data_IF_586206016733
#
_entry.id   IF_586206016733
#
_cell.length_a   1.000
_cell.length_b   1.000
_cell.length_c   1.000
_cell.angle_alpha   90.00
_cell.angle_beta   90.00
_cell.angle_gamma   90.00
#
_symmetry.space_group_name_H-M   'P 1'
#
loop_
_entity.id
_entity.type
_entity.pdbx_description
1 polymer ?
#
# COMPACT_ATOMS: atom_id res chain seq x y z
N UNK A 1 -17.49 -3.37 -29.64
CA UNK A 1 -16.72 -2.48 -29.05
C UNK A 1 -16.23 -2.63 -27.71
N UNK A 2 -16.51 -3.75 -26.92
CA UNK A 2 -16.15 -4.54 -25.67
C UNK A 2 -14.64 -4.74 -25.84
N UNK A 3 -14.26 -5.24 -26.85
CA UNK A 3 -12.71 -5.60 -27.10
C UNK A 3 -11.69 -3.99 -27.00
N UNK A 4 -12.02 -3.27 -27.13
CA UNK A 4 -11.15 -1.97 -27.24
C UNK A 4 -11.00 -1.48 -25.73
N UNK A 5 -11.90 -1.84 -24.87
CA UNK A 5 -11.89 -1.35 -23.19
C UNK A 5 -10.76 -2.23 -22.49
N UNK A 6 -10.99 -3.56 -22.72
CA UNK A 6 -9.71 -4.08 -22.11
C UNK A 6 -8.50 -4.38 -22.58
N UNK A 7 -8.33 -4.52 -23.92
CA UNK A 7 -6.78 -3.75 -24.17
C UNK A 7 -6.64 -2.74 -23.63
N UNK A 8 -6.75 -1.41 -23.51
CA UNK A 8 -6.55 -0.14 -23.23
C UNK A 8 -6.56 0.05 -21.43
N UNK A 9 -6.88 -0.88 -20.61
CA UNK A 9 -6.93 -1.10 -19.47
C UNK A 9 -5.66 -1.43 -19.38
N UNK A 10 -5.02 -2.99 -19.75
CA UNK A 10 -3.72 -4.23 -19.85
C UNK A 10 -2.75 -3.00 -20.11
N UNK A 11 -3.14 -2.14 -21.20
CA UNK A 11 -1.91 -1.85 -21.60
C UNK A 11 -1.65 -0.17 -20.55
N UNK A 12 -2.80 0.67 -20.68
CA UNK A 12 -2.70 1.33 -18.92
C UNK A 12 -1.70 1.01 -17.82
N UNK A 13 -2.07 -0.45 -17.28
CA UNK A 13 -1.77 -1.24 -16.46
C UNK A 13 -0.05 -1.82 -16.64
N UNK A 14 0.20 -2.02 -17.72
CA UNK A 14 2.25 -1.84 -17.97
C UNK A 14 2.70 -1.07 -18.16
N UNK A 15 2.14 0.10 -18.84
CA UNK A 15 2.45 1.48 -19.06
C UNK A 15 2.50 2.04 -17.52
N UNK A 16 2.03 2.38 -17.00
CA UNK A 16 2.14 3.01 -15.70
C UNK A 16 2.72 2.22 -14.78
N UNK A 17 2.51 1.52 -14.53
CA UNK A 17 3.83 0.24 -13.97
C UNK A 17 5.27 0.38 -14.57
N UNK A 18 5.46 0.46 -15.83
CA UNK A 18 6.92 0.90 -16.01
C UNK A 18 7.28 2.52 -15.70
N UNK A 19 6.23 3.35 -16.20
CA UNK A 19 6.57 4.76 -16.16
C UNK A 19 6.86 4.55 -14.63
N UNK A 20 6.27 4.27 -13.28
CA UNK A 20 6.18 4.65 -12.01
C UNK A 20 7.52 3.95 -11.89
N UNK A 21 7.98 2.79 -12.26
CA UNK A 21 9.27 2.51 -11.51
C UNK A 21 10.44 3.32 -12.52
N UNK A 22 10.04 3.96 -13.61
CA UNK A 22 11.12 4.70 -14.30
C UNK A 22 11.45 5.98 -13.44
N UNK A 23 10.42 6.53 -13.23
CA UNK A 23 10.41 7.86 -12.67
C UNK A 23 10.88 7.84 -11.19
N UNK A 24 10.86 6.52 -10.42
CA UNK A 24 10.99 6.53 -8.81
C UNK A 24 12.57 6.04 -8.79
N UNK A 25 13.14 5.07 -10.22
CA UNK A 25 14.31 4.94 -10.15
C UNK A 25 15.09 6.27 -10.61
N UNK A 26 14.56 7.15 -11.41
CA UNK A 26 15.24 8.40 -12.13
C UNK A 26 15.66 9.48 -10.69
N UNK A 27 14.49 9.05 -10.26
CA UNK A 27 14.74 10.29 -8.56
C UNK A 27 15.65 9.46 -8.03
N UNK A 28 15.73 8.20 -7.57
CA UNK A 28 16.60 7.78 -6.35
C UNK A 28 17.85 7.80 -6.88
N UNK A 29 18.28 7.59 -8.36
CA UNK A 29 19.87 7.65 -8.74
C UNK A 29 19.53 9.11 -8.86
N UNK A 30 18.58 10.05 -9.30
CA UNK A 30 19.14 11.72 -9.54
C UNK A 30 20.07 12.39 -8.01
N UNK A 31 18.85 12.00 -6.73
CA UNK A 31 18.80 12.20 -5.41
C UNK A 31 19.91 11.73 -4.92
N UNK A 32 20.74 10.26 -5.64
CA UNK A 32 21.69 9.53 -4.93
C UNK A 32 21.75 8.58 -3.28
N UNK A 33 20.12 8.82 -3.44
CA UNK A 33 19.15 8.01 -2.71
C UNK A 33 20.01 6.13 -3.12
N UNK A 34 19.80 6.12 -3.92
CA UNK A 34 19.99 4.52 -4.48
C UNK A 34 21.52 4.79 -5.55
N UNK A 35 22.64 4.17 -5.20
CA UNK A 35 23.86 4.40 -5.66
C UNK A 35 24.89 2.72 -5.57
N UNK A 36 24.96 2.73 -6.74
CA UNK A 36 25.75 1.19 -6.64
C UNK A 36 27.47 2.10 -7.23
N UNK A 37 27.79 3.03 -7.32
CA UNK A 37 29.15 3.09 -7.33
C UNK A 37 29.89 2.84 -6.66
N UNK A 38 31.50 2.90 -6.32
CA UNK A 38 32.37 2.28 -4.98
C UNK A 38 32.30 4.46 -4.63
N UNK A 39 32.69 3.91 -3.35
CA UNK A 39 32.73 5.01 -2.62
C UNK A 39 34.18 5.36 -2.56
N UNK A 40 34.86 6.49 -2.09
CA UNK A 40 35.99 7.13 -2.07
C UNK A 40 37.22 6.04 -1.96
N UNK A 41 36.72 5.15 -0.71
CA UNK A 41 37.62 3.91 -1.13
C UNK A 41 37.72 3.43 -1.90
N UNK A 42 37.33 3.32 -3.61
CA UNK A 42 37.31 2.21 -4.31
C UNK A 42 36.37 1.11 -4.57
N UNK A 43 35.58 1.09 -3.02
CA UNK A 43 34.54 -0.44 -2.85
C UNK A 43 33.31 0.15 -2.51
N UNK A 44 32.77 -0.41 -3.05
CA UNK A 44 31.37 -0.46 -1.98
C UNK A 44 30.82 -0.46 -0.91
N UNK A 45 30.25 0.26 0.26
CA UNK A 45 30.33 -0.04 1.75
C UNK A 45 28.97 -1.17 1.80
N UNK A 46 29.22 -2.74 2.67
CA UNK A 46 27.82 -3.37 2.48
C UNK A 46 26.63 -2.89 3.36
N UNK A 47 27.00 -1.47 3.71
CA UNK A 47 25.39 -0.87 4.02
C UNK A 47 24.85 -0.22 2.93
N UNK A 48 25.85 0.39 2.12
CA UNK A 48 25.67 0.97 0.80
C UNK A 48 24.30 0.38 0.02
N UNK A 49 25.32 -0.65 -0.19
CA UNK A 49 24.69 -1.68 -1.07
C UNK A 49 23.36 -2.84 -0.91
N UNK A 50 23.29 -3.23 0.30
CA UNK A 50 22.05 -3.04 0.81
C UNK A 50 20.93 -2.04 1.06
N UNK A 51 21.26 -0.98 1.19
CA UNK A 51 20.44 0.32 1.59
C UNK A 51 19.73 0.39 -0.30
N UNK A 52 20.34 0.51 -1.25
CA UNK A 52 20.39 0.72 -2.40
C UNK A 52 19.04 -0.78 -2.82
N UNK A 53 19.83 -1.90 -2.65
CA UNK A 53 18.25 -3.41 -2.99
C UNK A 53 17.22 -2.92 -2.20
N UNK A 54 17.06 -2.46 -1.09
CA UNK A 54 16.30 -1.95 -0.44
C UNK A 54 15.17 -1.15 -1.08
N UNK A 55 15.78 -0.38 -1.29
CA UNK A 55 15.21 1.06 -2.08
C UNK A 55 14.71 0.56 -3.23
N UNK A 56 15.14 -0.39 -3.86
CA UNK A 56 15.06 -1.23 -5.93
C UNK A 56 13.84 -2.21 -6.05
N UNK A 57 13.97 -2.44 -4.36
CA UNK A 57 13.08 -3.76 -3.93
C UNK A 57 12.14 -3.19 -4.04
N UNK A 58 11.76 -1.97 -3.27
CA UNK A 58 10.29 -1.09 -2.50
C UNK A 58 9.68 -0.73 -3.77
N UNK A 59 10.92 -0.20 -5.27
CA UNK A 59 10.13 0.89 -6.00
C UNK A 59 9.55 0.06 -7.10
N UNK A 60 10.46 -1.50 -7.01
CA UNK A 60 10.02 -2.80 -7.94
C UNK A 60 8.15 -2.69 -7.40
N UNK A 61 8.24 -3.29 -6.00
CA UNK A 61 6.89 -3.35 -5.48
C UNK A 61 6.01 -2.41 -5.90
N UNK A 62 6.26 -1.21 -5.12
CA UNK A 62 5.49 0.13 -5.48
C UNK A 62 5.31 0.36 -6.88
N UNK A 63 5.50 0.08 -7.71
CA UNK A 63 5.60 0.44 -9.49
C UNK A 63 4.49 -0.81 -9.83
N UNK A 64 4.55 -1.59 -9.24
CA UNK A 64 3.05 -3.15 -9.42
C UNK A 64 1.95 -2.63 -9.36
N UNK A 65 2.02 -2.05 -8.29
CA UNK A 65 0.73 -1.43 -7.11
C UNK A 65 0.25 -0.40 -7.67
N UNK A 66 1.01 0.50 -7.98
CA UNK A 66 0.68 1.88 -8.88
C UNK A 66 -0.26 1.66 -10.00
N UNK A 67 0.41 0.54 -11.10
CA UNK A 67 -0.01 0.33 -12.43
C UNK A 67 -1.59 -0.14 -11.92
N UNK A 68 -1.41 -1.42 -11.06
CA UNK A 68 -2.62 -2.02 -10.96
C UNK A 68 -3.51 -1.19 -10.58
N UNK A 69 -3.49 -0.72 -9.65
CA UNK A 69 -4.72 0.60 -9.12
C UNK A 69 -5.06 1.58 -10.12
N UNK A 70 -3.90 1.93 -11.32
CA UNK A 70 -4.83 3.23 -11.89
C UNK A 70 -5.25 2.60 -13.41
N UNK A 71 -5.23 1.42 -13.45
CA UNK A 71 -5.41 0.68 -14.72
C UNK A 71 -7.18 0.62 -13.96
N UNK A 72 -7.09 -0.28 -12.85
CA UNK A 72 -8.41 -1.04 -11.94
C UNK A 72 -9.31 0.71 -11.91
N UNK A 73 -8.96 1.74 -11.63
CA UNK A 73 -9.48 2.95 -11.34
C UNK A 73 -10.21 3.61 -13.07
N UNK A 74 -9.55 3.31 -13.90
CA UNK A 74 -9.69 3.92 -15.34
C UNK A 74 -10.76 3.13 -16.08
N UNK A 75 -10.51 1.73 -15.58
CA UNK A 75 -11.52 0.63 -16.13
C UNK A 75 -13.21 0.90 -15.32
N UNK A 76 -12.98 1.55 -14.07
CA UNK A 76 -14.35 1.17 -13.53
C UNK A 76 -14.71 2.66 -14.14
N UNK A 77 -14.60 3.65 -14.71
CA UNK A 77 -15.12 4.94 -15.05
C UNK A 77 -15.70 4.44 -16.75
N UNK A 78 -16.26 3.60 -17.12
CA UNK A 78 -16.93 2.93 -18.28
C UNK A 78 -18.09 3.69 -18.36
N UNK A 79 -18.55 4.06 -19.79
CA UNK A 79 -20.11 4.57 -19.87
C UNK A 79 -21.07 3.57 -19.39
N UNK A 80 -21.69 3.73 -18.19
CA UNK A 80 -23.07 3.29 -18.54
C UNK A 80 -24.42 3.45 -19.48
N UNK A 81 -23.74 2.79 -20.31
CA UNK A 81 -25.14 2.46 -22.07
C UNK A 81 -25.14 1.10 -21.97
N UNK A 82 -26.38 0.22 -21.29
CA UNK A 82 -26.79 -0.70 -21.46
C UNK A 82 -28.39 -0.13 -21.10
N UNK A 83 -29.50 -0.49 -22.84
CA UNK A 83 -30.94 0.25 -22.04
C UNK A 83 -31.60 -0.77 -21.58
N UNK A 84 -31.94 0.18 -20.13
CA UNK A 84 -32.87 -1.21 -19.52
C UNK A 84 -34.45 -0.99 -19.66
N UNK A 85 -34.29 -2.59 -20.75
CA UNK A 85 -35.89 -2.59 -22.08
C UNK A 85 -36.30 -3.88 -21.93
N UNK A 86 -36.33 -4.67 -20.36
CA UNK A 86 -37.26 -5.54 -20.32
C UNK A 86 -38.24 -5.07 -19.19
N UNK A 87 -39.21 -5.71 -19.56
CA UNK A 87 -40.49 -5.56 -18.45
C UNK A 87 -40.23 -6.15 -16.92
N UNK A 88 -40.14 -5.62 -15.77
CA UNK A 88 -40.08 -5.81 -14.92
C UNK A 88 -41.44 -7.23 -14.46
N UNK A 89 -41.03 -7.90 -14.24
CA UNK A 89 -41.67 -8.91 -13.50
C UNK A 89 -41.04 -9.36 -12.28
N UNK A 90 -41.50 -8.80 -10.79
CA UNK A 90 -41.24 -9.10 -9.98
C UNK A 90 -40.14 -8.88 -9.36
N UNK A 91 -39.10 -7.68 -9.48
CA UNK A 91 -37.94 -7.28 -8.73
C UNK A 91 -38.99 -6.60 -7.14
N UNK A 92 -38.73 -8.00 -6.19
CA UNK A 92 -38.88 -6.82 -5.07
C UNK A 92 -37.21 -6.66 -4.36
N UNK A 93 -37.20 -5.05 -3.83
CA UNK A 93 -35.92 -4.69 -4.08
C UNK A 93 -35.82 -4.83 -2.18
N UNK A 94 -36.84 -5.69 -1.56
CA UNK A 94 -36.53 -6.03 -0.09
C UNK A 94 -36.09 -7.24 0.09
N UNK A 95 -36.15 -8.31 -0.88
CA UNK A 95 -35.70 -9.53 -0.76
C UNK A 95 -34.42 -9.84 -0.37
N UNK A 96 -33.61 -10.68 0.84
CA UNK A 96 -32.31 -10.66 0.50
C UNK A 96 -31.66 -11.37 -0.26
N UNK A 97 -31.02 -10.64 -0.80
CA UNK A 97 -29.91 -11.40 -1.90
C UNK A 97 -29.69 -13.05 -1.78
N UNK A 98 -30.56 -14.06 -2.42
CA UNK A 98 -29.85 -15.49 -2.20
C UNK A 98 -28.50 -15.65 -2.42
N UNK A 99 -27.23 -16.09 -1.07
CA UNK A 99 -26.06 -16.42 -1.32
C UNK A 99 -25.91 -17.26 -2.31
N UNK A 100 -26.89 -18.68 -2.67
CA UNK A 100 -26.79 -19.51 -3.80
C UNK A 100 -27.28 -19.07 -5.34
N UNK A 101 -27.29 -18.06 -5.44
CA UNK A 101 -27.58 -17.43 -6.57
C UNK A 101 -26.12 -17.63 -7.94
N UNK A 102 -25.88 -18.55 -8.56
CA UNK A 102 -25.21 -18.88 -10.01
C UNK A 102 -24.28 -17.86 -10.60
N UNK A 103 -25.58 -16.73 -10.70
CA UNK A 103 -24.92 -15.48 -11.48
C UNK A 103 -24.34 -14.95 -10.48
N UNK A 104 -24.57 -14.32 -9.26
CA UNK A 104 -23.64 -13.49 -8.33
C UNK A 104 -22.15 -14.24 -8.46
N UNK A 105 -21.88 -15.57 -8.30
CA UNK A 105 -20.89 -16.24 -7.96
C UNK A 105 -20.27 -15.90 -9.18
N UNK A 106 -20.55 -15.86 -10.58
CA UNK A 106 -20.08 -15.94 -11.49
C UNK A 106 -19.40 -14.29 -12.18
N UNK A 107 -19.88 -13.60 -11.59
CA UNK A 107 -19.95 -12.04 -11.72
C UNK A 107 -18.25 -11.99 -10.66
N UNK A 108 -18.58 -12.46 -8.95
CA UNK A 108 -17.36 -12.13 -8.48
C UNK A 108 -16.12 -13.01 -8.89
N UNK A 109 -16.12 -14.07 -9.74
CA UNK A 109 -15.11 -14.89 -10.28
C UNK A 109 -14.54 -14.29 -11.40
N UNK A 110 -15.16 -13.45 -12.16
CA UNK A 110 -15.35 -12.51 -13.04
C UNK A 110 -14.27 -11.08 -13.11
N UNK A 111 -14.59 -10.87 -11.51
CA UNK A 111 -14.36 -9.60 -11.10
C UNK A 111 -13.03 -9.81 -10.57
N UNK A 112 -12.37 -10.83 -10.09
CA UNK A 112 -11.33 -11.33 -9.52
C UNK A 112 -10.66 -11.93 -10.77
N UNK A 113 -10.94 -12.63 -11.68
CA UNK A 113 -9.79 -12.95 -13.00
C UNK A 113 -9.68 -11.56 -13.48
N UNK A 114 -10.17 -10.51 -13.25
CA UNK A 114 -9.64 -9.08 -14.25
C UNK A 114 -8.90 -8.74 -13.23
N UNK A 115 -8.75 -8.55 -11.96
CA UNK A 115 -8.19 -7.77 -11.13
C UNK A 115 -6.84 -8.27 -10.96
N UNK A 116 -6.93 -9.85 -11.45
CA UNK A 116 -5.59 -10.18 -11.64
C UNK A 116 -4.60 -10.26 -12.97
N UNK A 117 -5.76 -10.06 -13.58
CA UNK A 117 -5.20 -9.76 -15.36
C UNK A 117 -4.57 -8.32 -15.03
N UNK A 118 -4.85 -7.81 -14.39
CA UNK A 118 -4.18 -5.72 -13.75
C UNK A 118 -3.46 -6.22 -13.37
N UNK A 119 -3.41 -6.89 -12.24
CA UNK A 119 -2.28 -6.96 -11.31
C UNK A 119 -1.08 -7.69 -12.46
N UNK A 120 -1.21 -8.66 -12.94
CA UNK A 120 -0.14 -9.39 -13.70
C UNK A 120 0.23 -7.98 -14.86
N UNK A 121 -0.61 -7.77 -15.48
CA UNK A 121 -0.24 -7.01 -16.63
C UNK A 121 0.51 -5.48 -15.57
N UNK A 122 0.35 -5.24 -14.61
CA UNK A 122 1.34 -4.13 -14.18
C UNK A 122 2.35 -4.28 -13.74
N UNK A 123 2.45 -6.22 -13.33
CA UNK A 123 3.94 -6.37 -12.69
C UNK A 123 4.82 -6.46 -13.83
N UNK A 124 4.44 -7.02 -15.08
CA UNK A 124 4.78 -6.97 -16.78
C UNK A 124 5.69 -5.53 -17.14
N UNK A 125 4.74 -4.59 -16.43
CA UNK A 125 5.02 -3.03 -16.60
C UNK A 125 6.39 -3.02 -15.32
N UNK A 126 6.25 -3.18 -14.36
CA UNK A 126 6.99 -2.74 -13.39
C UNK A 126 8.32 -3.51 -13.80
N UNK A 127 8.06 -4.74 -14.04
CA UNK A 127 9.29 -5.60 -14.83
C UNK A 127 10.83 -4.48 -15.29
N UNK A 128 10.38 -3.48 -15.97
CA UNK A 128 11.51 -2.85 -16.66
C UNK A 128 12.34 -2.25 -15.42
N UNK A 129 11.73 -2.06 -14.14
CA UNK A 129 12.46 -1.79 -12.84
C UNK A 129 14.01 -2.68 -12.60
N UNK A 130 14.10 -3.66 -13.38
CA UNK A 130 14.76 -5.31 -13.09
C UNK A 130 15.94 -4.96 -13.87
N UNK A 131 15.83 -4.48 -14.96
CA UNK A 131 16.82 -3.97 -15.87
C UNK A 131 17.66 -2.53 -15.56
N UNK A 132 16.55 -1.47 -15.24
CA UNK A 132 16.85 -0.43 -15.05
C UNK A 132 17.52 -0.14 -13.41
N UNK A 133 17.43 -1.01 -12.78
CA UNK A 133 18.70 -1.78 -11.46
C UNK A 133 19.57 -2.59 -11.76
N UNK A 134 19.48 -3.43 -12.48
CA UNK A 134 20.80 -4.21 -13.16
C UNK A 134 22.03 -3.58 -13.62
N UNK A 135 21.82 -2.78 -14.67
CA UNK A 135 22.42 -2.15 -15.54
C UNK A 135 23.32 -1.72 -14.47
N UNK A 136 22.95 -0.03 -13.39
CA UNK A 136 24.13 0.45 -13.07
C UNK A 136 24.88 -0.51 -11.95
N UNK A 137 23.87 -1.31 -11.37
CA UNK A 137 24.56 -2.18 -10.71
C UNK A 137 26.05 -2.64 -10.95
N UNK A 138 25.79 -3.08 -11.79
CA UNK A 138 27.18 -3.48 -12.65
C UNK A 138 29.02 -2.76 -12.38
N UNK A 139 28.67 -1.70 -12.25
CA UNK A 139 30.09 -1.16 -11.69
C UNK A 139 30.32 -1.46 -9.85
N UNK A 140 29.16 -1.96 -9.06
CA UNK A 140 29.61 -2.20 -8.06
C UNK A 140 30.76 -3.04 -7.41
N UNK A 141 31.84 -2.37 -6.59
CA UNK A 141 32.97 -3.79 -5.93
C UNK A 141 32.37 -3.96 -4.77
N UNK A 142 32.27 -5.44 -4.72
CA UNK A 142 31.99 -5.89 -3.32
C UNK A 142 32.87 -7.41 -3.23
N UNK A 143 33.63 -7.51 -2.43
CA UNK A 143 34.49 -8.64 -2.08
C UNK A 143 33.75 -10.17 -1.95
N UNK A 144 32.67 -10.48 -1.95
CA UNK A 144 32.10 -11.36 -1.85
C UNK A 144 30.61 -11.70 -2.44
N UNK A 145 30.10 -10.68 -3.88
CA UNK A 145 29.25 -10.56 -4.31
C UNK A 145 29.96 -10.65 -6.10
N UNK A 146 29.88 -11.72 -6.75
CA UNK A 146 31.15 -12.04 -7.92
C UNK A 146 30.07 -11.74 -8.88
N UNK A 147 28.56 -11.57 -9.07
CA UNK A 147 27.67 -10.90 -10.24
C UNK A 147 26.82 -10.27 -9.44
N UNK A 148 27.16 -8.59 -9.33
CA UNK A 148 26.10 -7.99 -8.44
C UNK A 148 25.09 -7.35 -9.21
N UNK A 149 24.79 -7.30 -10.47
CA UNK A 149 23.97 -6.92 -10.83
C UNK A 149 22.86 -8.20 -11.15
N UNK A 150 23.62 -9.54 -11.11
CA UNK A 150 22.53 -10.31 -10.62
C UNK A 150 21.47 -10.73 -9.69
N UNK A 151 22.41 -10.05 -8.65
CA UNK A 151 21.77 -9.56 -7.22
C UNK A 151 21.01 -8.96 -7.00
N UNK A 152 20.82 -7.75 -7.75
CA UNK A 152 20.40 -6.68 -7.25
C UNK A 152 19.18 -7.19 -8.57
N UNK A 153 19.01 -7.52 -9.84
CA UNK A 153 17.85 -8.47 -10.35
C UNK A 153 17.00 -9.19 -9.96
N UNK A 154 17.81 -9.67 -9.41
CA UNK A 154 17.17 -10.92 -8.04
C UNK A 154 16.08 -10.18 -7.02
N UNK A 155 16.70 -9.24 -6.74
CA UNK A 155 15.66 -8.35 -5.36
C UNK A 155 14.80 -7.35 -5.94
N UNK A 156 14.94 -6.84 -7.12
CA UNK A 156 14.17 -5.82 -8.01
C UNK A 156 12.69 -6.97 -8.55
N UNK A 157 13.27 -8.16 -8.79
CA UNK A 157 12.33 -9.38 -9.19
C UNK A 157 11.79 -9.65 -8.11
N UNK A 158 11.98 -9.94 -6.97
CA UNK A 158 11.11 -10.23 -5.56
C UNK A 158 9.82 -9.39 -5.25
N UNK A 159 10.86 -8.27 -5.88
CA UNK A 159 9.88 -6.77 -5.52
C UNK A 159 8.72 -7.07 -6.37
N UNK A 160 8.92 -7.27 -7.98
CA UNK A 160 7.94 -7.13 -8.34
C UNK A 160 6.65 -8.81 -8.27
N UNK A 161 7.30 -9.36 -7.51
CA UNK A 161 6.60 -11.31 -7.57
C UNK A 161 5.79 -11.05 -5.88
N UNK A 162 6.47 -10.32 -4.83
CA UNK A 162 5.83 -10.32 -3.59
C UNK A 162 4.39 -9.60 -3.68
N UNK A 163 4.59 -8.47 -4.53
CA UNK A 163 3.70 -6.91 -4.81
C UNK A 163 2.31 -7.62 -5.70
N UNK A 164 2.28 -8.80 -5.99
CA UNK A 164 1.12 -9.45 -7.14
C UNK A 164 0.32 -9.26 -6.19
N UNK A 165 0.38 -10.20 -4.73
CA UNK A 165 -0.51 -10.37 -3.72
C UNK A 165 -1.18 -9.52 -3.02
N UNK A 166 0.00 -7.91 -3.03
CA UNK A 166 -0.21 -6.78 -2.17
C UNK A 166 -1.42 -5.99 -3.68
N UNK A 167 -1.55 -6.06 -4.35
CA UNK A 167 -1.71 -5.36 -5.81
C UNK A 167 -3.48 -5.99 -5.97
N UNK A 168 -3.52 -7.18 -5.88
CA UNK A 168 -4.52 -7.82 -5.06
C UNK A 168 -5.54 -7.41 -4.12
N UNK A 169 -4.65 -7.46 -3.02
CA UNK A 169 -5.81 -6.67 -2.02
C UNK A 169 -5.55 -5.34 -2.02
N UNK A 170 -5.20 -4.09 -2.49
CA UNK A 170 -5.33 -3.11 -3.12
C UNK A 170 -6.30 -2.93 -4.07
N UNK A 171 -6.34 -3.82 -4.69
CA UNK A 171 -7.86 -3.57 -5.58
C UNK A 171 -9.00 -4.14 -4.90
N UNK A 172 -8.89 -5.33 -4.37
CA UNK A 172 -9.79 -5.77 -3.17
C UNK A 172 -10.49 -4.40 -2.17
N UNK A 173 -9.48 -3.79 -1.88
CA UNK A 173 -9.78 -2.65 -0.76
C UNK A 173 -9.31 -1.59 -0.95
N UNK A 174 -10.10 -0.59 -0.94
CA UNK A 174 -9.86 0.95 -1.45
C UNK A 174 -8.90 1.76 -0.13
N UNK A 175 -9.19 1.03 1.07
CA UNK A 175 -8.34 1.05 2.32
C UNK A 175 -6.91 0.86 1.92
N UNK A 176 -6.49 -0.18 1.79
CA UNK A 176 -5.15 -1.28 1.60
C UNK A 176 -4.39 -0.18 0.32
N UNK A 177 -5.11 0.19 -0.52
CA UNK A 177 -5.00 1.02 -1.39
C UNK A 177 -4.27 2.71 -1.34
N UNK A 178 -5.36 3.05 -0.46
CA UNK A 178 -4.43 4.49 0.12
C UNK A 178 -3.55 4.76 1.07
N UNK A 179 -3.61 3.44 2.24
CA UNK A 179 -2.76 3.10 3.17
C UNK A 179 -0.88 2.84 2.13
N UNK A 180 -1.03 2.22 1.33
CA UNK A 180 0.42 1.74 0.37
C UNK A 180 0.53 2.81 -0.35
N UNK A 181 -0.23 3.79 -1.32
CA UNK A 181 -0.10 5.35 -1.64
C UNK A 181 0.44 6.56 -0.86
N UNK A 182 -0.11 6.82 0.81
CA UNK A 182 0.44 7.15 1.71
C UNK A 182 1.46 6.67 2.39
N UNK A 183 1.71 5.75 2.53
CA UNK A 183 3.26 5.37 2.37
C UNK A 183 4.85 5.28 1.84
N UNK A 184 3.74 5.07 0.43
CA UNK A 184 4.81 5.45 -0.24
C UNK A 184 5.60 7.02 -0.62
N UNK A 185 4.66 7.64 -0.47
CA UNK A 185 4.78 9.26 -0.60
C UNK A 185 5.56 9.91 0.83
N UNK A 186 5.08 9.07 1.70
CA UNK A 186 6.01 9.47 3.18
C UNK A 186 7.27 9.36 2.93
N UNK A 187 7.58 8.28 2.84
CA UNK A 187 8.94 7.76 2.65
C UNK A 187 9.65 8.32 1.50
N UNK A 188 9.27 8.97 0.46
CA UNK A 188 9.50 9.62 -0.74
C UNK A 188 10.26 11.20 0.27
N UNK A 189 8.85 11.78 0.48
CA UNK A 189 8.96 13.17 1.05
C UNK A 189 10.17 13.13 2.03
N UNK A 190 9.98 11.77 3.03
CA UNK A 190 11.23 11.64 4.28
C UNK A 190 12.54 11.81 3.06
N UNK A 191 12.63 11.01 2.65
CA UNK A 191 13.82 10.97 1.34
C UNK A 191 14.79 12.23 0.84
N UNK A 192 13.55 12.78 0.33
CA UNK A 192 13.54 14.04 -0.03
C UNK A 192 14.12 15.24 1.07
N UNK A 193 13.64 15.69 2.15
CA UNK A 193 13.63 15.87 3.20
C UNK A 193 15.24 15.95 3.63
N UNK A 194 15.56 14.51 3.85
CA UNK A 194 16.51 14.13 4.14
C UNK A 194 18.08 14.15 3.30
N UNK A 195 17.76 14.32 1.94
CA UNK A 195 18.63 14.79 0.68
C UNK A 195 18.96 16.12 1.07
N UNK A 196 17.58 16.97 1.19
CA UNK A 196 17.84 18.55 1.19
C UNK A 196 18.93 19.00 2.37
N UNK A 197 18.09 18.34 3.69
CA UNK A 197 19.62 18.53 4.64
C UNK A 197 20.62 18.02 4.79
N UNK A 198 20.80 17.20 4.29
CA UNK A 198 22.66 16.58 4.26
C UNK A 198 22.97 17.35 3.36
N UNK A 199 22.50 17.98 2.04
CA UNK A 199 23.07 18.75 1.14
C UNK A 199 23.19 20.72 1.80
N UNK A 200 22.13 21.17 2.62
CA UNK A 200 22.45 22.40 3.62
C UNK A 200 23.31 22.14 4.51
N UNK A 201 23.66 21.23 4.94
CA UNK A 201 24.52 20.68 6.43
C UNK A 201 25.92 20.63 5.53
N UNK A 202 26.78 21.20 4.36
CA UNK A 202 27.34 20.69 4.06
C UNK A 202 28.11 18.87 4.62
N UNK A 203 27.32 18.15 4.91
CA UNK A 203 27.98 16.74 5.23
C UNK A 203 27.90 15.74 4.04
N UNK A 204 28.85 14.70 4.05
CA UNK A 204 28.83 13.68 3.12
C UNK A 204 28.02 13.22 2.94
N UNK A 205 27.76 12.96 1.89
CA UNK A 205 25.78 12.22 1.73
C UNK A 205 26.08 10.60 2.27
N UNK A 206 26.06 10.29 3.63
CA UNK A 206 24.99 9.05 4.31
C UNK A 206 24.08 8.91 3.24
N UNK A 207 23.86 7.25 2.17
CA UNK A 207 23.21 7.14 1.72
C UNK A 207 21.81 7.02 2.74
N UNK A 208 20.35 7.62 1.88
CA UNK A 208 19.37 7.89 2.84
C UNK A 208 18.87 5.53 2.94
N UNK A 209 18.56 5.48 3.99
CA UNK A 209 17.98 4.16 4.57
C UNK A 209 16.17 4.52 4.37
N UNK A 210 15.81 3.09 3.46
CA UNK A 210 14.15 3.75 3.32
C UNK A 210 13.64 3.83 4.72
N UNK A 211 12.71 5.03 4.97
CA UNK A 211 12.11 5.10 5.66
C UNK A 211 12.26 5.83 7.10
N UNK A 212 13.46 5.75 7.04
CA UNK A 212 14.54 6.29 8.70
C UNK A 212 15.26 7.34 8.29
N UNK A 213 15.03 7.91 9.07
CA UNK A 213 15.79 9.76 9.46
C UNK A 213 17.25 9.95 10.20
N UNK A 214 18.53 9.62 9.06
CA UNK A 214 19.78 9.66 9.39
C UNK A 214 20.22 10.87 10.51
N UNK A 215 19.46 11.23 11.70
CA UNK A 215 20.01 12.78 11.76
C UNK A 215 20.74 12.70 12.68
N UNK A 216 20.87 11.48 13.64
CA UNK A 216 21.77 11.73 14.81
C UNK A 216 21.75 10.20 15.07
N UNK A 217 23.37 9.76 15.39
CA UNK A 217 23.77 8.76 15.59
C UNK A 217 23.82 8.38 17.56
N UNK A 218 23.67 9.53 18.38
CA UNK A 218 24.43 10.20 19.64
C UNK A 218 22.65 10.20 20.63
N UNK A 219 21.78 9.62 19.37
CA UNK A 219 20.47 9.84 20.51
C UNK A 219 20.13 8.88 21.08
N UNK A 220 19.14 9.04 21.94
CA UNK A 220 18.82 8.13 23.08
C UNK A 220 18.34 7.00 22.57
N UNK A 221 18.98 5.79 22.95
CA UNK A 221 18.85 3.80 23.12
C UNK A 221 18.12 3.77 24.04
N UNK A 222 17.05 2.32 23.21
CA UNK A 222 16.77 1.62 24.47
C UNK A 222 16.86 0.37 24.26
N UNK A 223 17.34 -0.50 25.27
CA UNK A 223 18.20 -1.79 24.67
C UNK A 223 18.76 -1.87 23.50
N UNK A 224 18.59 -2.15 22.30
CA UNK A 224 19.04 -2.20 20.98
C UNK A 224 18.53 -1.29 20.00
N UNK A 225 17.33 -0.36 20.36
CA UNK A 225 16.40 0.74 19.27
C UNK A 225 17.10 1.85 19.83
N UNK A 226 17.25 2.68 18.78
CA UNK A 226 18.15 3.97 18.46
C UNK A 226 16.23 5.06 18.62
N UNK A 227 16.09 5.42 19.32
CA UNK A 227 14.55 5.81 19.71
C UNK A 227 14.29 7.21 18.62
N UNK A 228 15.65 7.86 18.84
CA UNK A 228 15.55 9.04 17.71
C UNK A 228 15.02 8.72 16.54
N UNK A 229 15.42 7.63 15.87
CA UNK A 229 15.04 6.92 14.31
C UNK A 229 14.11 6.77 14.66
N UNK A 230 14.06 5.45 15.42
CA UNK A 230 12.67 4.75 15.50
C UNK A 230 11.56 5.46 15.84
N UNK A 231 11.36 6.64 16.08
CA UNK A 231 9.94 7.58 16.23
C UNK A 231 9.54 7.99 15.26
N UNK A 232 9.64 8.54 14.32
CA UNK A 232 9.13 9.12 13.13
C UNK A 232 8.50 8.26 12.02
N UNK A 233 9.25 7.21 11.79
CA UNK A 233 8.73 6.24 11.66
C UNK A 233 7.43 5.55 11.97
N UNK A 234 7.59 4.79 12.95
CA UNK A 234 6.16 4.69 14.00
C UNK A 234 5.49 5.27 14.00
N UNK A 235 5.41 6.67 14.55
CA UNK A 235 4.39 7.13 14.19
C UNK A 235 4.09 7.75 12.89
N UNK A 236 4.21 7.86 11.70
CA UNK A 236 3.76 7.61 10.48
C UNK A 236 3.31 6.77 10.27
N UNK A 237 3.28 5.46 10.53
CA UNK A 237 2.91 4.33 10.33
C UNK A 237 1.32 3.82 10.98
N UNK A 238 1.81 4.52 12.37
CA UNK A 238 0.37 4.45 13.29
C UNK A 238 -0.69 5.97 12.44
N UNK A 239 -0.04 7.06 12.05
CA UNK A 239 -0.83 7.83 11.55
C UNK A 239 -1.67 7.37 10.00
N UNK A 240 -0.85 6.89 8.70
CA UNK A 240 -1.09 6.69 7.89
C UNK A 240 -1.98 5.22 8.01
N UNK A 241 -2.07 4.95 8.65
CA UNK A 241 -3.05 3.50 9.12
C UNK A 241 -4.62 4.25 9.91
N UNK A 242 -4.45 5.30 10.30
CA UNK A 242 -5.73 5.56 11.10
C UNK A 242 -6.05 6.51 9.93
N UNK A 243 -5.44 7.11 9.11
CA UNK A 243 -5.95 7.99 8.17
C UNK A 243 -6.65 7.40 7.22
N UNK A 244 -5.82 5.89 6.23
CA UNK A 244 -6.03 5.34 5.54
C UNK A 244 -7.39 4.82 5.68
N UNK A 245 -8.02 3.92 7.29
CA UNK A 245 -8.79 3.39 7.44
C UNK A 245 -10.45 4.29 7.66
N UNK A 246 -9.99 5.42 8.12
CA UNK A 246 -10.71 6.25 8.49
C UNK A 246 -11.78 6.42 7.47
N UNK A 247 -11.86 6.74 6.12
CA UNK A 247 -12.58 6.73 5.14
C UNK A 247 -13.51 5.51 4.88
N UNK A 248 -13.24 4.38 5.07
CA UNK A 248 -13.69 3.07 5.17
C UNK A 248 -14.16 2.58 6.56
N UNK A 249 -13.94 3.43 7.60
CA UNK A 249 -14.58 2.96 9.01
C UNK A 249 -16.01 3.95 8.49
N UNK A 250 -16.42 5.05 7.98
CA UNK A 250 -17.17 6.16 7.95
C UNK A 250 -17.89 5.54 6.84
N UNK A 251 -17.67 4.69 5.78
CA UNK A 251 -18.70 4.03 4.66
C UNK A 251 -19.11 2.59 5.51
N UNK A 252 -18.90 1.93 6.08
CA UNK A 252 -18.97 0.89 6.99
C UNK A 252 -18.80 -0.50 6.13
N UNK A 253 -17.66 -0.39 5.87
CA UNK A 253 -17.09 -1.23 5.15
C UNK A 253 -16.67 -2.54 6.15
N UNK A 254 -16.17 -3.85 5.77
CA UNK A 254 -16.02 -5.27 6.52
C UNK A 254 -15.25 -4.57 7.26
N UNK A 255 -15.23 -5.02 8.35
CA UNK A 255 -14.26 -4.75 9.38
C UNK A 255 -13.00 -5.74 9.31
N UNK A 256 -13.16 -7.13 9.23
CA UNK A 256 -11.86 -7.69 8.98
C UNK A 256 -10.92 -6.85 7.43
N UNK A 257 -11.15 -6.45 6.84
CA UNK A 257 -10.41 -5.37 5.46
C UNK A 257 -10.28 -4.07 6.00
N UNK A 258 -10.53 -3.63 6.86
CA UNK A 258 -10.53 -2.13 7.60
C UNK A 258 -9.49 -2.35 8.96
N UNK A 259 -9.59 -3.52 9.38
CA UNK A 259 -8.52 -3.22 10.32
C UNK A 259 -7.23 -4.09 9.41
N UNK A 260 -7.16 -5.08 8.66
CA UNK A 260 -5.81 -5.41 7.97
C UNK A 260 -5.39 -3.89 6.83
N UNK A 261 -6.15 -3.44 7.08
CA UNK A 261 -5.52 -2.12 5.97
C UNK A 261 -4.72 -1.33 6.86
N UNK A 262 -4.52 -1.26 7.93
CA UNK A 262 -3.27 -0.06 8.20
C UNK A 262 -2.09 -0.86 7.97
N UNK A 263 -1.92 -2.29 8.22
CA UNK A 263 -0.66 -3.04 7.85
C UNK A 263 0.01 -3.10 6.37
N UNK A 264 -0.99 -2.61 5.41
CA UNK A 264 -0.29 -2.67 4.00
C UNK A 264 0.92 -2.38 3.63
N UNK A 265 1.33 -0.83 3.59
CA UNK A 265 2.16 -0.01 3.18
C UNK A 265 3.52 -0.80 4.77
N UNK A 266 3.58 -0.60 6.05
CA UNK A 266 4.24 -1.13 6.58
C UNK A 266 4.89 -2.35 6.52
N UNK A 267 3.99 -3.13 5.79
CA UNK A 267 4.13 -4.57 5.40
C UNK A 267 5.29 -4.64 4.22
N UNK A 268 4.63 -4.07 3.41
CA UNK A 268 5.47 -3.92 1.97
C UNK A 268 6.97 -3.57 2.45
N UNK A 269 6.85 -2.38 3.21
CA UNK A 269 8.44 -1.96 3.51
C UNK A 269 9.14 -3.10 4.75
N UNK A 270 8.50 -3.62 5.46
CA UNK A 270 8.93 -4.92 6.39
C UNK A 270 9.68 -5.93 5.39
N UNK A 271 8.88 -6.71 4.43
CA UNK A 271 9.62 -7.23 3.28
C UNK A 271 10.67 -7.52 2.50
N UNK A 272 10.65 -6.07 1.93
CA UNK A 272 11.49 -4.93 1.69
C UNK A 272 13.23 -5.19 1.83
N UNK A 273 13.06 -4.88 3.60
CA UNK A 273 14.17 -5.35 4.81
C UNK A 273 14.67 -6.46 5.32
N UNK A 274 13.59 -7.24 5.21
CA UNK A 274 13.88 -8.91 5.15
C UNK A 274 13.91 -10.11 4.32
N UNK A 275 14.04 -9.28 3.06
CA UNK A 275 14.65 -9.36 1.75
C UNK A 275 16.01 -9.47 2.07
N UNK A 276 16.39 -7.78 1.67
CA UNK A 276 17.63 -7.71 1.39
C UNK A 276 18.47 -7.50 2.67
N UNK A 277 18.44 -8.06 3.51
CA UNK A 277 19.68 -8.55 4.51
C UNK A 277 19.24 -9.49 5.25
N UNK A 278 19.88 -10.70 4.71
CA UNK A 278 19.63 -12.12 5.20
C UNK A 278 20.48 -12.77 6.05
N UNK A 279 21.77 -11.87 6.24
CA UNK A 279 22.71 -11.80 7.46
C UNK A 279 23.03 -10.60 8.25
N UNK A 280 22.46 -10.66 9.48
CA UNK A 280 22.72 -9.97 10.50
C UNK A 280 24.31 -9.79 10.87
N UNK A 281 24.92 -10.96 11.04
CA UNK A 281 26.63 -10.91 11.41
C UNK A 281 27.08 -10.06 11.02
N UNK A 282 27.79 -8.80 11.45
CA UNK A 282 28.62 -7.60 11.51
C UNK A 282 27.95 -6.20 10.96
N UNK A 283 26.29 -6.43 10.85
CA UNK A 283 25.64 -5.27 11.05
C UNK A 283 26.23 -4.37 11.77
N UNK A 284 26.11 -3.08 11.56
CA UNK A 284 26.37 -1.61 12.72
C UNK A 284 25.21 -1.82 13.71
N UNK A 285 25.41 -1.43 15.01
CA UNK A 285 23.93 -1.13 15.75
C UNK A 285 22.95 -0.49 15.23
N UNK A 286 23.22 1.06 14.02
CA UNK A 286 22.12 1.31 13.99
C UNK A 286 21.56 0.59 12.95
N UNK A 287 22.12 -0.21 12.05
CA UNK A 287 21.14 -1.15 11.27
C UNK A 287 20.40 -2.20 11.83
N UNK A 288 20.83 -2.98 12.95
CA UNK A 288 20.26 -3.87 13.65
C UNK A 288 19.26 -2.81 14.33
N UNK A 289 19.29 -2.29 14.76
CA UNK A 289 17.91 -1.37 15.65
C UNK A 289 16.78 -1.05 14.17
N UNK A 290 17.44 -0.55 13.02
CA UNK A 290 15.90 -0.18 12.08
C UNK A 290 16.02 -1.63 11.78
N UNK A 291 16.36 -2.65 11.79
CA UNK A 291 15.92 -4.14 11.33
C UNK A 291 14.76 -4.61 12.38
N UNK A 292 14.97 -4.16 13.66
CA UNK A 292 14.45 -4.59 14.52
C UNK A 292 12.73 -3.65 14.53
N UNK A 293 13.49 -2.47 14.48
CA UNK A 293 11.84 -1.35 14.31
C UNK A 293 10.57 -1.97 13.06
N UNK A 294 11.51 -2.33 11.83
CA UNK A 294 10.66 -2.61 10.90
C UNK A 294 9.31 -3.65 11.30
N UNK A 295 9.44 -4.55 11.49
CA UNK A 295 8.06 -5.23 12.08
C UNK A 295 6.99 -4.34 13.05
N UNK A 296 8.15 -3.84 13.73
CA UNK A 296 6.68 -3.28 14.46
C UNK A 296 6.08 -1.77 13.91
N UNK A 297 6.42 -1.37 13.03
CA UNK A 297 6.08 -0.55 12.08
C UNK A 297 4.32 -0.88 11.46
N UNK A 298 4.84 -2.37 11.19
CA UNK A 298 3.12 -3.34 11.00
C UNK A 298 1.96 -3.19 11.77
N UNK A 299 2.56 -3.60 13.38
CA UNK A 299 1.55 -3.10 14.21
C UNK A 299 1.59 -1.74 14.84
N UNK A 300 1.93 -0.71 14.60
CA UNK A 300 1.98 0.85 14.58
C UNK A 300 1.12 0.79 13.29
N UNK A 301 0.61 0.26 12.06
CA UNK A 301 -0.70 1.07 11.68
C UNK A 301 -1.18 -0.49 11.71
N UNK A 302 -1.81 -1.18 12.02
CA UNK A 302 -2.63 -1.92 12.63
C UNK A 302 -3.33 -1.24 13.99
N UNK A 303 -2.34 -0.42 14.62
CA UNK A 303 -3.13 0.16 15.54
C UNK A 303 -3.95 1.25 15.33
N UNK A 304 -3.15 2.02 14.47
CA UNK A 304 -3.98 2.96 13.61
C UNK A 304 -5.16 3.10 13.04
N UNK A 305 -5.37 2.05 12.47
CA UNK A 305 -6.75 1.37 12.00
C UNK A 305 -7.69 1.01 12.23
N UNK A 306 -7.31 0.04 14.07
CA UNK A 306 -8.03 0.00 14.82
C UNK A 306 -8.39 1.23 16.08
N UNK A 307 -7.88 2.54 15.95
CA UNK A 307 -7.83 3.67 16.32
C UNK A 307 -8.98 4.17 15.69
N UNK A 308 -9.12 3.84 14.04
CA UNK A 308 -9.86 4.57 13.09
C UNK A 308 -11.64 3.68 13.48
N UNK A 309 -11.45 2.57 14.11
CA UNK A 309 -13.09 1.81 14.66
C UNK A 309 -13.42 2.52 15.45
N UNK A 310 -12.86 2.83 16.33
CA UNK A 310 -12.93 3.04 17.94
C UNK A 310 -13.45 4.49 17.87
N UNK A 311 -13.30 5.17 16.66
CA UNK A 311 -13.31 6.44 16.77
C UNK A 311 -14.54 6.35 15.95
N UNK A 312 -15.07 5.53 14.86
CA UNK A 312 -16.36 5.38 14.28
C UNK A 312 -17.61 5.08 15.62
N UNK A 313 -17.23 3.71 15.69
CA UNK A 313 -18.20 3.43 17.40
C UNK A 313 -18.41 4.12 18.26
N UNK A 314 -17.63 5.31 18.79
CA UNK A 314 -17.88 6.41 19.85
C UNK A 314 -19.04 7.40 19.11
N UNK A 315 -18.78 7.63 17.69
CA UNK A 315 -19.93 8.57 16.75
C UNK A 315 -20.82 8.12 16.76
N UNK A 316 -21.31 6.55 16.91
CA UNK A 316 -22.66 5.90 16.29
C UNK A 316 -23.84 6.29 17.91
N UNK A 317 -24.56 6.82 17.11
CA UNK A 317 -26.41 7.43 18.01
C UNK A 317 -25.91 6.32 18.59
N UNK A 318 -26.68 6.32 19.59
CA UNK A 318 -27.67 5.20 20.92
C UNK A 318 -28.72 4.48 20.35
N UNK A 319 -28.18 3.02 19.79
CA UNK A 319 -29.46 2.95 19.14
C UNK A 319 -30.75 3.03 20.15
N UNK A 320 -31.57 3.39 19.58
CA UNK A 320 -32.79 3.27 20.29
C UNK A 320 -33.39 2.28 21.06
N UNK A 321 -33.48 1.85 22.40
CA UNK A 321 -33.64 0.70 22.87
C UNK A 321 -35.16 0.04 21.86
N UNK A 322 -35.16 -0.87 21.65
CA UNK A 322 -36.35 -1.76 21.28
C UNK A 322 -36.93 -1.42 22.92
N UNK A 323 -38.27 -0.25 22.51
CA UNK A 323 -38.70 -0.38 23.42
C UNK A 323 -39.88 -1.51 23.65
N UNK A 324 -39.72 -2.36 25.06
CA UNK A 324 -40.09 -3.49 25.03
C UNK A 324 -42.03 -2.95 24.85
N UNK A 325 -42.34 -3.87 24.17
CA UNK A 325 -43.58 -4.39 23.91
C UNK A 325 -44.96 -3.48 24.52
N UNK A 326 -44.54 -2.00 23.84
CA UNK A 326 -45.86 -1.01 23.72
C UNK A 326 -46.38 -1.08 22.82
N UNK A 327 -47.17 -1.53 21.99
CA UNK A 327 -47.91 -1.36 21.10
C UNK A 327 -48.38 -0.14 20.81
N UNK A 328 -48.16 0.74 19.39
CA UNK A 328 -48.61 2.26 19.36
C UNK A 328 -49.85 2.57 19.71
N UNK A 329 -50.31 3.52 20.46
CA UNK A 329 -51.99 4.55 20.46
C UNK A 329 -51.91 4.29 19.28
N UNK A 330 -53.16 3.17 19.03
CA UNK A 330 -54.11 3.28 18.15
C UNK A 330 -55.36 4.53 18.09
N UNK A 331 -54.84 5.38 16.81
CA UNK A 331 -55.85 6.57 16.83
C UNK A 331 -57.33 6.43 16.94
N UNK A 332 -57.66 7.37 18.37
CA UNK A 332 -58.81 6.54 18.10
C UNK A 332 -59.70 7.93 17.02
N UNK A 333 -60.70 7.14 15.85
CA UNK A 333 -61.01 7.67 14.98
C UNK A 333 -62.37 8.47 15.78
N UNK A 334 -62.27 9.60 15.60
CA UNK A 334 -63.35 10.45 16.03
C UNK A 334 -64.42 9.54 15.71
N UNK A 335 -65.83 9.76 16.33
CA UNK A 335 -66.87 9.03 16.46
C UNK A 335 -67.75 10.43 15.31
N UNK A 336 -68.07 9.89 14.23
CA UNK A 336 -69.01 10.60 13.30
C UNK A 336 -70.44 10.76 14.59
N UNK A 337 -71.01 11.91 14.23
CA UNK A 337 -72.22 11.80 15.36
C UNK A 337 -73.54 11.81 14.06
N UNK A 338 -73.96 10.66 14.18
CA UNK A 338 -75.40 10.14 13.70
C UNK A 338 -76.50 11.38 13.62
N UNK A 339 -76.77 11.77 12.66
CA UNK A 339 -77.76 12.86 12.00
C UNK A 339 -79.22 11.83 12.28
N UNK A 340 -79.69 12.18 13.23
CA UNK A 340 -81.15 11.84 13.25
C UNK A 340 -82.21 12.60 12.53
N UNK A 341 -83.04 12.16 11.77
CA UNK A 341 -83.98 12.38 10.56
C UNK A 341 -85.58 11.90 11.57
#
# INVERSE_FOLDING_TARGET
>A
MAIRGWGGSVAVAIGVGAAVGAAQLGLGYGLDVISFAPDTGGRLSTEGWVTSLTWATWIAATSTIAGAIVADRLSGRGPATGPATGPAAGWDPASPADPTDPTERADRVTTRLWRLVLATAAALGASATVALVAVPARVAVLDDVPSPQTVAAGYAALGVVVSLLVALAALAARAVAANLLATAAWLWLIAVIAVTGGVLSGRDRARVPLGFWDVTADGPWFRSVLLADAGPPLAAALLIGLLAALPAARRGDRPVGLVGSGAAGPLVLTIAYLLTQPDLVGAGAVDISRHLVVPYLVLAGLLGSLLACAVRARSAPPAARPTDGTPPPVPMTARVPAQRG
#
